data_IF_899389241067
#
_entry.id   IF_899389241067
#
_cell.length_a   1.000
_cell.length_b   1.000
_cell.length_c   1.000
_cell.angle_alpha   90.00
_cell.angle_beta   90.00
_cell.angle_gamma   90.00
#
_symmetry.space_group_name_H-M   'P 1'
#
loop_
_entity.id
_entity.type
_entity.pdbx_description
1 polymer ?
#
# COMPACT_ATOMS: atom_id res chain seq x y z
N UNK A 1 -14.46 12.45 -11.93
CA UNK A 1 -12.84 13.01 -12.55
C UNK A 1 -12.15 11.09 -12.27
N UNK A 2 -11.53 10.83 -12.61
CA UNK A 2 -10.60 9.42 -12.41
C UNK A 2 -9.97 9.97 -11.04
N UNK A 3 -9.87 8.80 -10.15
CA UNK A 3 -9.72 8.64 -8.81
C UNK A 3 -8.15 7.93 -8.83
N UNK A 4 -6.97 8.09 -7.98
CA UNK A 4 -5.56 7.70 -8.03
C UNK A 4 -6.13 6.27 -6.65
N UNK A 5 -5.79 4.92 -7.24
CA UNK A 5 -6.09 3.96 -5.96
C UNK A 5 -4.13 4.04 -6.33
N UNK A 6 -4.26 3.11 -4.91
CA UNK A 6 -2.59 3.33 -4.34
C UNK A 6 -2.94 2.01 -3.71
N UNK A 7 -2.00 0.89 -3.96
CA UNK A 7 -1.83 -0.84 -2.97
C UNK A 7 -0.33 -0.52 -2.73
N UNK A 8 -0.30 -1.11 -1.66
CA UNK A 8 0.98 -1.31 -0.72
C UNK A 8 0.97 -2.77 -0.24
N UNK A 9 2.19 -3.01 -0.01
CA UNK A 9 2.11 -4.84 -0.02
C UNK A 9 3.63 -4.79 0.81
N UNK A 10 4.02 -5.21 2.00
CA UNK A 10 5.30 -5.66 3.05
C UNK A 10 5.11 -7.01 3.54
N UNK A 11 6.37 -7.59 3.64
CA UNK A 11 6.43 -8.92 4.37
C UNK A 11 6.84 -8.44 5.34
N UNK A 12 6.46 -8.43 6.93
CA UNK A 12 6.86 -8.37 7.87
C UNK A 12 7.64 -9.56 8.13
N UNK A 13 9.17 -9.13 9.49
CA UNK A 13 9.75 -10.31 9.55
C UNK A 13 9.37 -11.03 11.03
N UNK A 14 8.12 -10.56 11.46
CA UNK A 14 7.36 -11.20 12.76
C UNK A 14 6.56 -11.24 12.07
N UNK A 15 5.18 -12.74 12.84
CA UNK A 15 4.05 -12.80 12.75
C UNK A 15 3.12 -11.47 13.20
N UNK A 16 2.36 -11.28 12.57
CA UNK A 16 1.52 -10.31 13.27
C UNK A 16 1.15 -10.64 14.77
N UNK A 17 0.14 -11.83 14.98
CA UNK A 17 0.46 -12.33 16.52
C UNK A 17 1.74 -12.65 16.95
N UNK A 18 2.84 -12.24 16.59
CA UNK A 18 3.85 -12.34 17.50
C UNK A 18 4.25 -10.80 18.78
N UNK A 19 4.13 -11.04 20.01
CA UNK A 19 3.75 -10.45 21.11
C UNK A 19 5.45 -9.71 21.66
N UNK A 20 6.33 -10.09 20.62
CA UNK A 20 7.25 -8.95 20.36
C UNK A 20 7.34 -7.51 20.79
N UNK A 21 7.80 -6.63 21.40
CA UNK A 21 7.77 -5.14 21.61
C UNK A 21 7.80 -4.53 19.74
N UNK A 22 8.86 -5.26 19.46
CA UNK A 22 9.08 -4.62 18.17
C UNK A 22 7.34 -4.98 17.17
N UNK A 23 7.23 -5.73 17.37
CA UNK A 23 5.53 -6.21 16.53
C UNK A 23 4.77 -5.05 17.02
N UNK A 24 4.65 -4.86 18.44
CA UNK A 24 3.72 -3.93 19.29
C UNK A 24 4.23 -2.41 18.52
N UNK A 25 5.19 -1.95 18.64
CA UNK A 25 5.52 -0.86 17.86
C UNK A 25 5.52 -0.56 16.73
N UNK A 26 5.39 -1.82 15.56
CA UNK A 26 4.78 -1.39 14.58
C UNK A 26 3.08 -1.23 14.66
N UNK A 27 2.59 -1.94 15.63
CA UNK A 27 1.13 -1.62 15.24
C UNK A 27 0.93 -0.13 15.53
N UNK A 28 1.62 0.61 16.69
CA UNK A 28 1.53 1.92 17.45
C UNK A 28 1.57 3.08 16.38
N UNK A 29 2.62 2.40 15.52
CA UNK A 29 2.78 3.54 14.27
C UNK A 29 2.11 3.73 13.58
N UNK A 30 1.67 2.16 12.96
CA UNK A 30 0.83 1.75 11.98
C UNK A 30 -0.63 2.58 12.39
N UNK A 31 -1.15 2.66 13.44
CA UNK A 31 -1.65 2.96 13.68
C UNK A 31 -2.02 4.69 13.74
N UNK A 32 -1.52 5.26 14.45
CA UNK A 32 -1.16 6.52 13.88
C UNK A 32 -1.10 6.93 12.72
N UNK A 33 -0.23 6.43 11.48
CA UNK A 33 0.06 6.88 10.30
C UNK A 33 -1.50 6.27 9.69
N UNK A 34 -1.89 5.31 9.83
CA UNK A 34 -3.58 5.24 9.46
C UNK A 34 -4.65 6.24 9.67
N UNK A 35 -4.47 6.74 11.32
CA UNK A 35 -5.13 8.10 11.32
C UNK A 35 -4.85 9.26 11.08
N UNK A 36 -3.67 9.26 10.35
CA UNK A 36 -3.31 10.79 10.31
C UNK A 36 -3.52 10.70 8.52
N UNK A 37 -3.45 9.49 7.74
CA UNK A 37 -3.74 9.26 6.56
C UNK A 37 -5.22 9.87 5.91
N UNK A 38 -6.26 8.87 6.74
CA UNK A 38 -7.48 9.28 6.98
C UNK A 38 -8.21 11.00 6.94
N UNK A 39 -7.03 11.39 7.42
CA UNK A 39 -7.82 13.09 7.65
C UNK A 39 -7.04 14.02 6.35
N UNK A 40 -6.26 13.28 5.60
CA UNK A 40 -5.74 14.26 4.77
C UNK A 40 -6.72 14.49 3.63
N UNK A 41 -6.58 16.07 2.93
CA UNK A 41 -7.43 16.29 2.08
C UNK A 41 -8.07 15.90 1.27
N UNK A 42 -7.28 15.21 0.16
CA UNK A 42 -7.21 14.19 -0.45
C UNK A 42 -7.33 12.61 -0.76
N UNK A 43 -7.44 12.24 0.77
CA UNK A 43 -7.75 10.82 1.01
C UNK A 43 -9.13 10.75 0.35
N UNK A 44 -9.61 9.90 -0.40
CA UNK A 44 -11.18 9.31 -0.20
C UNK A 44 -11.77 8.23 0.24
N UNK A 45 -11.02 7.21 0.33
CA UNK A 45 -11.40 5.78 0.76
C UNK A 45 -10.06 4.91 0.63
N UNK A 46 -10.83 4.24 1.61
CA UNK A 46 -9.50 2.74 1.88
C UNK A 46 -10.10 1.49 2.39
N UNK A 47 -9.83 0.26 1.68
CA UNK A 47 -10.17 -1.07 2.39
C UNK A 47 -10.25 -1.11 3.45
N UNK A 48 -10.76 -1.36 4.37
CA UNK A 48 -11.71 -1.52 5.73
C UNK A 48 -11.98 -3.01 5.70
N UNK A 49 -12.22 -3.72 7.34
CA UNK A 49 -12.78 -5.25 7.09
C UNK A 49 -14.57 -4.33 7.20
N UNK A 50 -15.23 -4.82 6.73
CA UNK A 50 -17.03 -4.59 7.53
C UNK A 50 -17.11 -5.62 8.14
N UNK A 51 -17.16 -6.73 7.90
CA UNK A 51 -17.09 -7.85 9.82
C UNK A 51 -15.48 -8.99 9.50
N UNK A 52 -15.46 -9.56 10.84
CA UNK A 52 -14.70 -10.04 11.09
C UNK A 52 -13.27 -9.46 11.80
N UNK A 53 -12.06 -10.22 12.43
CA UNK A 53 -10.97 -9.49 13.12
C UNK A 53 -10.12 -9.30 12.24
N UNK A 54 -9.13 -8.15 12.70
CA UNK A 54 -8.41 -7.38 11.83
C UNK A 54 -6.96 -8.42 11.73
N UNK A 55 -7.26 -9.61 12.65
CA UNK A 55 -6.00 -10.39 12.71
C UNK A 55 -6.18 -11.58 11.24
N UNK A 56 -7.80 -11.82 11.19
CA UNK A 56 -8.41 -12.93 9.88
C UNK A 56 -7.83 -12.17 8.51
N UNK A 57 -7.05 -11.44 7.93
CA UNK A 57 -7.23 -10.84 6.71
C UNK A 57 -7.21 -11.96 5.54
N UNK A 58 -7.40 -13.20 5.50
CA UNK A 58 -7.89 -13.79 4.43
C UNK A 58 -9.15 -14.33 4.44
N UNK A 59 -10.25 -14.41 5.94
CA UNK A 59 -10.91 -14.90 6.31
C UNK A 59 -12.24 -13.05 6.10
N UNK A 60 -11.34 -12.19 6.50
CA UNK A 60 -12.52 -11.13 6.30
C UNK A 60 -13.27 -10.80 5.66
N UNK A 61 -14.59 -9.94 5.76
CA UNK A 61 -15.06 -9.21 4.46
C UNK A 61 -15.11 -8.10 4.77
N UNK A 62 -14.29 -7.87 3.42
CA UNK A 62 -13.90 -6.36 3.18
C UNK A 62 -14.71 -6.06 2.32
N UNK A 63 -15.97 -6.54 2.07
CA UNK A 63 -17.57 -5.53 1.01
C UNK A 63 -17.03 -5.70 -0.09
N UNK A 64 -16.94 -4.17 -0.71
CA UNK A 64 -16.73 -4.13 -2.67
C UNK A 64 -14.99 -4.00 -2.60
N UNK A 65 -14.22 -3.99 -1.95
CA UNK A 65 -12.87 -4.22 -1.94
C UNK A 65 -12.45 -5.63 -1.97
N UNK A 66 -13.55 -6.90 -3.01
CA UNK A 66 -13.37 -8.05 -2.55
C UNK A 66 -12.83 -8.90 -1.70
N UNK A 67 -12.31 -10.17 -2.12
CA UNK A 67 -11.50 -10.88 -1.36
C UNK A 67 -10.22 -10.36 -1.04
N UNK A 68 -9.26 -10.63 0.23
CA UNK A 68 -8.33 -10.12 0.79
C UNK A 68 -7.27 -10.95 -0.37
N UNK A 69 -6.38 -10.73 -0.80
CA UNK A 69 -5.36 -11.39 -1.86
C UNK A 69 -4.07 -10.68 -1.49
N UNK A 70 -2.80 -11.34 -1.99
CA UNK A 70 -1.61 -11.36 -1.64
C UNK A 70 -0.63 -11.67 -3.03
N UNK A 71 0.66 -10.59 -3.36
CA UNK A 71 1.48 -11.36 -4.32
C UNK A 71 1.76 -13.17 -4.43
N UNK A 72 2.09 -13.41 -5.56
CA UNK A 72 2.57 -14.95 -5.68
C UNK A 72 3.73 -15.10 -4.61
N UNK A 73 4.52 -14.04 -4.90
CA UNK A 73 6.38 -14.20 -3.97
C UNK A 73 5.75 -14.44 -2.53
N UNK A 74 4.99 -13.73 -1.46
CA UNK A 74 3.99 -14.23 -0.33
C UNK A 74 4.15 -15.78 0.18
N UNK A 75 5.65 -15.82 0.71
CA UNK A 75 5.40 -17.40 1.09
C UNK A 75 5.35 -17.71 2.57
N UNK A 76 5.10 -16.66 3.10
CA UNK A 76 4.31 -16.74 4.77
C UNK A 76 3.77 -17.14 4.59
N UNK A 77 2.66 -17.51 6.42
CA UNK A 77 1.61 -18.44 6.44
C UNK A 77 0.47 -17.30 6.51
N UNK A 78 -0.97 -18.01 6.26
CA UNK A 78 -2.34 -17.27 6.02
C UNK A 78 -2.86 -17.39 7.13
N UNK A 79 -2.66 -18.25 8.29
CA UNK A 79 -3.51 -18.18 10.00
C UNK A 79 -3.07 -16.69 10.67
N UNK A 80 -3.69 -16.37 11.43
CA UNK A 80 -3.63 -15.70 12.55
C UNK A 80 -2.24 -15.81 13.27
N UNK A 81 -1.60 -16.66 13.39
CA UNK A 81 -0.25 -16.75 14.01
C UNK A 81 0.79 -16.90 13.30
N UNK A 82 0.34 -17.18 11.78
CA UNK A 82 1.69 -17.08 10.90
C UNK A 82 1.46 -16.21 9.81
N UNK A 83 0.64 -15.50 9.62
CA UNK A 83 0.09 -14.16 8.97
C UNK A 83 1.43 -13.18 9.34
N UNK A 84 2.30 -13.03 8.31
CA UNK A 84 3.65 -12.02 8.60
C UNK A 84 3.73 -10.53 7.50
N UNK A 85 2.34 -9.76 6.92
CA UNK A 85 2.30 -9.17 6.09
C UNK A 85 1.71 -7.44 6.48
N UNK A 86 1.73 -6.55 5.90
CA UNK A 86 1.25 -5.50 5.81
C UNK A 86 0.73 -5.52 4.50
N UNK A 87 -0.84 -5.11 4.27
CA UNK A 87 -1.01 -4.30 3.16
C UNK A 87 -2.02 -3.29 3.63
N UNK A 88 -2.37 -2.41 2.29
CA UNK A 88 -3.42 -0.95 2.45
C UNK A 88 -3.88 -1.31 0.84
N UNK A 89 -5.12 -0.61 0.51
CA UNK A 89 -5.44 -0.42 -0.94
C UNK A 89 -6.30 1.01 -0.62
N UNK A 90 -6.27 1.87 -1.15
CA UNK A 90 -7.08 3.24 -0.86
C UNK A 90 -6.93 4.20 -2.34
N UNK A 91 -7.97 5.03 -1.74
CA UNK A 91 -8.85 6.09 -3.01
C UNK A 91 -8.24 7.54 -2.73
N UNK A 92 -7.73 8.29 -3.42
CA UNK A 92 -7.38 9.52 -3.44
C UNK A 92 -7.65 10.20 -4.37
N UNK A 93 -8.12 11.46 -4.47
CA UNK A 93 -8.83 12.67 -5.42
C UNK A 93 -7.18 12.73 -6.65
N UNK A 94 -6.29 12.48 -6.17
CA UNK A 94 -4.87 12.72 -7.49
C UNK A 94 -3.71 12.18 -6.83
N UNK A 95 -2.74 12.42 -7.79
CA UNK A 95 -1.35 11.79 -7.40
C UNK A 95 -0.67 12.73 -6.40
N UNK A 96 -0.59 13.78 -6.44
CA UNK A 96 0.03 15.10 -5.74
C UNK A 96 -0.77 14.80 -4.20
N UNK A 97 -1.80 15.03 -3.67
CA UNK A 97 -2.06 14.48 -2.49
C UNK A 97 -1.96 12.96 -1.79
N UNK A 98 -1.96 12.29 -2.74
CA UNK A 98 -1.39 10.44 -2.38
C UNK A 98 0.34 10.51 -2.06
N UNK A 99 0.36 11.00 -3.19
CA UNK A 99 2.59 11.37 -2.59
C UNK A 99 2.50 12.45 -1.17
N UNK A 100 2.01 13.61 -1.32
CA UNK A 100 2.38 14.19 -0.11
C UNK A 100 1.84 13.41 1.44
N UNK A 101 0.82 12.83 1.43
CA UNK A 101 0.65 12.16 2.40
C UNK A 101 1.39 10.76 2.70
N UNK A 102 1.68 9.91 1.59
CA UNK A 102 2.93 8.82 2.33
C UNK A 102 4.43 9.38 2.20
N UNK A 103 5.08 11.05 1.90
CA UNK A 103 6.38 11.08 2.08
C UNK A 103 6.34 12.41 2.72
N UNK A 104 5.57 12.81 3.29
CA UNK A 104 5.71 13.94 4.54
C UNK A 104 5.39 13.17 5.92
N UNK A 105 5.44 14.12 6.83
CA UNK A 105 5.23 13.80 7.99
C UNK A 105 5.52 12.42 8.99
N UNK A 106 4.14 12.34 9.71
CA UNK A 106 4.40 10.86 10.69
C UNK A 106 4.82 9.56 9.49
N UNK A 107 4.15 9.44 8.11
CA UNK A 107 4.52 8.25 7.54
C UNK A 107 5.49 8.23 6.74
N UNK A 108 6.45 9.53 6.34
CA UNK A 108 7.65 9.50 6.03
C UNK A 108 8.80 8.80 6.75
N UNK A 109 8.48 9.63 8.12
CA UNK A 109 9.42 9.39 9.55
C UNK A 109 9.41 7.40 9.46
N UNK A 110 7.88 6.79 9.28
CA UNK A 110 7.63 5.12 9.12
C UNK A 110 8.66 4.65 8.35
N UNK A 111 8.67 5.58 7.11
CA UNK A 111 9.14 4.62 6.01
C UNK A 111 10.83 4.86 6.52
N UNK A 112 11.54 5.68 7.11
CA UNK A 112 12.58 5.56 7.01
C UNK A 112 12.90 4.66 7.87
N UNK A 113 12.28 4.83 8.84
CA UNK A 113 12.45 2.38 9.42
C UNK A 113 11.97 1.58 9.15
N UNK A 114 11.69 1.56 7.68
CA UNK A 114 10.72 0.53 7.59
C UNK A 114 10.96 -1.42 7.72
N UNK A 115 12.54 -0.68 7.29
CA UNK A 115 13.38 -2.18 7.72
C UNK A 115 13.62 -2.45 9.45
N UNK A 116 13.25 -1.97 10.31
CA UNK A 116 12.96 -2.45 11.53
C UNK A 116 12.32 -3.64 11.63
N UNK A 117 11.02 -3.07 10.51
CA UNK A 117 9.57 -4.56 10.74
C UNK A 117 9.84 -5.49 9.45
N UNK A 118 10.07 -5.04 8.24
CA UNK A 118 9.70 -5.35 7.11
C UNK A 118 11.66 -6.03 6.69
N UNK A 119 11.23 -7.49 5.64
CA UNK A 119 11.97 -7.55 5.12
C UNK A 119 12.20 -6.92 3.42
N UNK A 120 13.59 -7.02 3.29
CA UNK A 120 14.06 -6.86 1.84
C UNK A 120 14.00 -7.77 1.44
N UNK A 121 12.92 -7.38 0.46
CA UNK A 121 12.08 -8.93 -0.55
C UNK A 121 12.76 -8.62 -1.87
N UNK A 122 13.27 -7.43 -2.45
CA UNK A 122 13.61 -6.92 -4.35
C UNK A 122 12.43 -7.03 -4.82
N UNK A 123 11.30 -7.10 -4.23
CA UNK A 123 10.09 -7.14 -5.22
C UNK A 123 9.36 -5.68 -5.06
N UNK A 124 8.63 -5.28 -5.74
CA UNK A 124 7.85 -3.88 -5.90
C UNK A 124 6.98 -4.21 -4.60
N UNK A 125 7.00 -2.76 -3.75
CA UNK A 125 6.18 -2.82 -2.57
C UNK A 125 5.16 -2.04 -2.62
N UNK A 126 4.81 -1.06 -3.67
CA UNK A 126 3.37 -0.63 -4.29
C UNK A 126 3.39 -0.27 -5.52
N UNK A 127 2.13 -0.06 -5.71
CA UNK A 127 1.54 0.68 -7.27
C UNK A 127 0.14 1.48 -7.42
N UNK A 128 0.06 2.52 -7.72
CA UNK A 128 -0.36 3.25 -8.44
C UNK A 128 -1.10 3.35 -9.95
N UNK A 129 -2.82 3.43 -9.67
CA UNK A 129 -3.25 3.68 -11.09
C UNK A 129 -4.44 4.35 -11.05
N UNK A 130 -5.14 4.98 -12.09
CA UNK A 130 -6.05 5.56 -12.08
C UNK A 130 -7.24 4.71 -12.19
N UNK A 131 -8.53 4.95 -11.43
CA UNK A 131 -9.95 4.13 -11.24
C UNK A 131 -10.76 5.04 -12.10
N UNK A 132 -11.79 5.00 -12.81
CA UNK A 132 -12.99 5.68 -12.93
C UNK A 132 -13.69 5.93 -11.62
N UNK A 133 -14.59 7.27 -11.44
CA UNK A 133 -14.83 7.47 -10.63
C UNK A 133 -16.03 6.38 -10.17
N UNK A 134 -16.47 6.35 -9.46
CA UNK A 134 -17.41 5.56 -8.02
C UNK A 134 -17.13 4.05 -8.69
N UNK A 135 -16.11 3.74 -9.10
CA UNK A 135 -15.20 2.58 -9.15
C UNK A 135 -14.35 2.04 -8.17
N UNK A 136 -14.84 1.11 -6.82
CA UNK A 136 -14.19 0.77 -6.07
C UNK A 136 -12.65 -0.12 -6.31
N UNK A 137 -11.56 -0.17 -6.39
CA UNK A 137 -10.27 -1.26 -6.84
C UNK A 137 -10.81 -2.23 -5.69
N UNK A 138 -10.69 -4.01 -6.20
CA UNK A 138 -10.14 -4.85 -5.19
C UNK A 138 -8.60 -5.34 -5.15
N UNK A 139 -8.75 -6.03 -3.88
CA UNK A 139 -7.23 -6.46 -3.91
C UNK A 139 -7.06 -6.91 -4.84
N UNK A 140 -7.16 -7.76 -5.54
CA UNK A 140 -6.74 -8.50 -6.65
C UNK A 140 -6.04 -7.79 -7.94
N UNK A 141 -7.18 -6.26 -7.99
CA UNK A 141 -6.79 -5.69 -8.79
C UNK A 141 -5.12 -4.81 -8.52
N UNK A 142 -5.28 -4.55 -6.94
CA UNK A 142 -4.01 -4.38 -6.58
C UNK A 142 -2.71 -5.26 -6.76
N UNK A 143 -2.58 -6.58 -6.28
CA UNK A 143 -1.94 -7.34 -6.40
C UNK A 143 -1.79 -7.82 -7.60
N UNK A 144 -2.53 -7.78 -8.79
CA UNK A 144 -2.06 -8.21 -10.42
C UNK A 144 -1.75 -6.87 -10.68
N UNK A 145 -1.75 -5.19 -10.35
CA UNK A 145 -1.15 -4.54 -10.61
C UNK A 145 0.45 -4.19 -10.37
N UNK A 146 0.79 -4.65 -9.04
CA UNK A 146 1.83 -4.64 -8.28
C UNK A 146 2.83 -5.86 -9.22
N UNK A 147 2.25 -7.03 -9.40
CA UNK A 147 3.20 -8.30 -9.88
C UNK A 147 3.53 -7.44 -11.72
N UNK A 148 2.68 -7.07 -12.33
CA UNK A 148 2.15 -6.14 -13.88
C UNK A 148 4.10 -4.72 -13.33
N UNK A 149 3.76 -4.32 -12.64
CA UNK A 149 5.29 -3.48 -11.98
C UNK A 149 6.03 -3.76 -11.52
N UNK A 150 5.94 -4.97 -11.20
CA UNK A 150 7.29 -5.82 -11.00
C UNK A 150 8.25 -6.22 -11.90
N UNK A 151 7.53 -7.03 -12.66
CA UNK A 151 7.69 -8.16 -13.82
C UNK A 151 8.15 -6.85 -15.34
N UNK A 152 7.30 -5.98 -15.56
CA UNK A 152 7.44 -4.81 -16.48
C UNK A 152 8.12 -3.77 -15.95
N UNK A 153 7.66 -2.94 -15.09
CA UNK A 153 7.99 -1.81 -14.80
C UNK A 153 6.68 -0.80 -15.21
N UNK A 154 6.88 0.33 -15.14
CA UNK A 154 5.51 1.52 -14.84
C UNK A 154 5.25 1.37 -16.58
N UNK A 155 3.71 1.26 -15.81
CA UNK A 155 3.20 1.51 -17.46
C UNK A 155 2.10 2.27 -16.94
N UNK A 156 0.80 2.83 -17.78
CA UNK A 156 -0.29 3.92 -17.60
C UNK A 156 -1.17 3.16 -16.60
N UNK A 157 -1.14 2.05 -16.85
CA UNK A 157 -2.33 0.93 -16.03
C UNK A 157 -1.23 0.91 -14.17
N UNK A 158 -0.25 0.11 -14.14
CA UNK A 158 0.59 0.09 -12.88
C UNK A 158 2.04 0.88 -12.85
N UNK A 159 1.84 1.81 -11.97
CA UNK A 159 3.11 3.05 -12.03
C UNK A 159 3.26 2.87 -10.30
N UNK A 160 4.37 3.69 -10.54
CA UNK A 160 4.77 4.70 -9.37
C UNK A 160 4.92 5.74 -9.23
N UNK A 161 5.01 6.57 -8.22
CA UNK A 161 5.24 8.25 -8.11
C UNK A 161 6.21 8.69 -8.68
N UNK A 162 7.59 7.78 -8.83
CA UNK A 162 8.77 8.35 -9.23
C UNK A 162 8.35 8.03 -11.05
N UNK A 163 8.04 7.51 -11.28
CA UNK A 163 7.72 6.92 -12.81
C UNK A 163 6.11 7.14 -13.24
N UNK A 164 5.32 8.12 -12.71
CA UNK A 164 4.04 8.24 -13.02
C UNK A 164 3.37 8.99 -14.33
N UNK A 165 2.16 8.98 -14.33
CA UNK A 165 0.92 8.68 -15.53
C UNK A 165 0.19 9.66 -14.87
N UNK A 166 -0.52 10.27 -16.03
CA UNK A 166 -1.92 11.06 -16.02
C UNK A 166 -2.85 9.95 -16.37
N UNK A 167 -4.56 10.54 -15.97
CA UNK A 167 -5.23 9.64 -16.63
C UNK A 167 -5.78 9.39 -17.69
N UNK A 168 -4.97 10.25 -18.56
CA UNK A 168 -5.05 10.03 -20.47
C UNK A 168 -3.69 9.15 -20.43
N UNK A 169 -2.82 8.41 -19.47
CA UNK A 169 -1.71 7.66 -19.97
C UNK A 169 -0.54 8.66 -20.41
N UNK A 170 -0.39 9.50 -20.77
CA UNK A 170 0.67 10.80 -20.92
C UNK A 170 1.45 10.64 -19.05
N UNK A 171 2.77 11.09 -19.72
CA UNK A 171 3.76 10.82 -18.30
C UNK A 171 3.29 11.79 -17.26
N UNK A 172 3.42 12.09 -16.38
CA UNK A 172 3.02 12.75 -15.13
C UNK A 172 4.07 13.17 -14.25
N UNK A 173 4.40 14.28 -13.51
CA UNK A 173 5.67 14.30 -12.32
C UNK A 173 4.37 14.61 -11.19
N UNK A 174 4.57 14.31 -10.14
CA UNK A 174 4.68 14.72 -8.94
C UNK A 174 4.95 16.06 -8.44
N UNK A 175 4.27 16.98 -8.05
CA UNK A 175 4.97 18.09 -7.70
C UNK A 175 5.49 18.45 -6.30
N UNK A 176 6.18 17.33 -5.73
CA UNK A 176 7.12 17.00 -4.79
C UNK A 176 8.04 16.94 -4.81
N UNK A 177 8.75 17.56 -2.99
CA UNK A 177 10.77 16.97 -3.54
C UNK A 177 10.55 15.61 -3.45
N UNK A 178 10.77 15.28 -4.32
CA UNK A 178 11.18 13.20 -4.57
C UNK A 178 12.25 12.92 -3.39
N UNK A 179 12.30 12.02 -2.74
CA UNK A 179 13.45 11.03 -1.89
C UNK A 179 14.34 11.29 -3.42
N UNK A 180 15.79 11.41 -2.48
CA UNK A 180 16.89 11.23 -3.22
C UNK A 180 17.03 9.65 -3.70
N UNK A 181 17.51 9.63 -4.94
CA UNK A 181 17.18 7.99 -5.22
C UNK A 181 17.90 7.91 -4.46
N UNK A 182 17.41 6.80 -3.84
CA UNK A 182 18.08 5.11 -3.09
C UNK A 182 18.56 4.55 -3.80
N UNK A 183 19.90 4.49 -4.34
CA UNK A 183 20.59 3.83 -4.80
C UNK A 183 20.67 2.32 -4.44
N UNK A 184 20.05 1.32 -5.30
CA UNK A 184 19.78 0.26 -5.25
C UNK A 184 21.23 -0.48 -5.64
N UNK A 185 22.14 -0.76 -4.51
CA UNK A 185 23.39 -1.34 -4.88
C UNK A 185 23.13 -2.42 -4.33
#
# INVERSE_FOLDING_TARGET
MPHLALYTFGVLKSPLADPAPLTREFYDVGEAVYQKIGQHPGYLARAEVVDGDRGMLFEADWGAWGEFAVPTWYSKGRTVETTALAATLSLWTDLNPAFDAVYTGLHRDALNRRYDWFERTGHANYVCWWVSEGVIPTWRDGVSRLEHLHDHGSAPHAFTFHDSFAPDGTPARTSGIGPKRDQVR
#
